data_IF_467297554829
#
_entry.id   IF_467297554829
#
_cell.length_a   1.000
_cell.length_b   1.000
_cell.length_c   1.000
_cell.angle_alpha   90.00
_cell.angle_beta   90.00
_cell.angle_gamma   90.00
#
_symmetry.space_group_name_H-M   'P 1'
#
loop_
_entity.id
_entity.type
_entity.pdbx_description
1 polymer ?
#
# COMPACT_ATOMS: atom_id res chain seq x y z
N UNK A 1 2.20 -13.84 31.69
CA UNK A 1 3.16 -12.50 31.99
C UNK A 1 3.10 -12.20 31.01
N UNK A 2 2.50 -11.39 29.99
CA UNK A 2 2.35 -10.75 28.62
C UNK A 2 3.25 -9.71 28.79
N UNK A 3 4.28 -10.17 28.65
CA UNK A 3 5.61 -9.01 28.03
C UNK A 3 5.57 -7.99 27.35
N UNK A 4 5.24 -6.72 27.24
CA UNK A 4 5.23 -5.65 26.61
C UNK A 4 6.96 -5.37 25.59
N UNK A 5 6.45 -5.82 24.91
CA UNK A 5 7.81 -5.79 24.34
C UNK A 5 8.21 -4.37 23.82
N UNK A 6 8.92 -3.45 24.68
CA UNK A 6 9.35 -2.14 24.48
C UNK A 6 10.23 -1.93 23.34
N UNK A 7 9.36 -0.32 22.22
CA UNK A 7 10.13 0.13 21.02
C UNK A 7 11.70 0.07 21.41
N UNK A 8 12.24 -0.58 20.08
CA UNK A 8 13.91 0.17 20.41
C UNK A 8 13.83 1.41 19.77
N UNK A 9 15.07 1.56 19.80
CA UNK A 9 15.38 3.09 19.47
C UNK A 9 15.43 3.51 17.86
N UNK A 10 15.58 2.75 17.34
CA UNK A 10 15.37 3.35 15.68
C UNK A 10 13.81 3.21 15.03
N UNK A 11 13.16 2.63 16.26
CA UNK A 11 11.17 3.16 16.36
C UNK A 11 10.59 4.09 16.80
N UNK A 12 11.76 5.09 16.95
CA UNK A 12 11.13 5.75 17.92
C UNK A 12 10.85 7.36 17.13
N UNK A 13 9.40 8.06 17.27
CA UNK A 13 9.18 8.66 16.39
C UNK A 13 9.03 10.18 16.99
N UNK A 14 9.70 11.00 16.18
CA UNK A 14 9.86 12.74 16.51
C UNK A 14 8.69 12.70 17.33
N UNK A 15 8.41 13.69 18.06
CA UNK A 15 6.91 14.14 18.78
C UNK A 15 6.57 15.00 17.66
N UNK A 16 5.59 14.89 17.45
CA UNK A 16 4.23 15.13 16.27
C UNK A 16 4.23 17.31 16.22
N UNK A 17 4.25 17.44 15.27
CA UNK A 17 3.59 19.13 15.23
C UNK A 17 2.23 19.06 15.24
N UNK A 18 1.86 19.28 16.13
CA UNK A 18 -0.06 19.67 16.07
C UNK A 18 -0.51 20.92 15.02
N UNK A 19 0.36 22.01 14.68
CA UNK A 19 -0.24 22.36 13.77
C UNK A 19 -0.45 21.64 12.17
N UNK A 20 0.37 20.84 11.82
CA UNK A 20 0.93 20.42 10.59
C UNK A 20 -0.25 19.78 10.75
N UNK A 21 -0.61 18.55 11.46
CA UNK A 21 -1.49 17.65 12.07
C UNK A 21 -2.75 18.29 11.87
N UNK A 22 -3.10 19.50 12.49
CA UNK A 22 -4.19 20.26 12.49
C UNK A 22 -5.10 20.82 11.22
N UNK A 23 -3.83 21.49 10.12
CA UNK A 23 -4.11 21.82 8.87
C UNK A 23 -4.58 20.56 7.83
N UNK A 24 -3.91 19.29 7.73
CA UNK A 24 -4.78 18.31 6.94
C UNK A 24 -5.85 17.83 7.52
N UNK A 25 -6.16 17.78 8.93
CA UNK A 25 -7.25 17.17 9.49
C UNK A 25 -8.44 17.98 9.33
N UNK A 26 -8.13 19.69 9.09
CA UNK A 26 -9.78 20.95 8.50
C UNK A 26 -9.69 20.19 7.45
N UNK A 27 -8.01 20.38 6.46
CA UNK A 27 -8.87 20.30 4.58
C UNK A 27 -9.90 18.25 4.98
N UNK A 28 -9.07 17.56 4.84
CA UNK A 28 -9.46 16.23 5.30
C UNK A 28 -11.33 16.44 5.54
N UNK A 29 -11.05 16.89 6.99
CA UNK A 29 -13.25 17.16 7.25
C UNK A 29 -14.10 18.04 6.28
N UNK A 30 -13.40 19.44 6.15
CA UNK A 30 -13.87 20.04 5.04
C UNK A 30 -14.77 19.65 3.88
N UNK A 31 -13.41 18.47 3.22
CA UNK A 31 -13.47 17.87 2.23
C UNK A 31 -14.49 16.60 2.44
N UNK A 32 -14.66 15.79 3.52
CA UNK A 32 -15.42 14.64 3.86
C UNK A 32 -14.37 13.73 3.42
N UNK A 33 -13.35 13.91 3.49
CA UNK A 33 -12.53 12.76 2.71
C UNK A 33 -11.87 11.69 4.17
N UNK A 34 -11.32 11.14 3.84
CA UNK A 34 -10.43 10.11 4.71
C UNK A 34 -9.46 9.82 4.14
N UNK A 35 -8.06 9.83 5.21
CA UNK A 35 -6.30 9.33 4.68
C UNK A 35 -6.28 8.02 5.80
N UNK A 36 -5.41 6.70 5.00
CA UNK A 36 -4.90 5.79 5.40
C UNK A 36 -3.76 6.22 6.19
N UNK A 37 -3.26 7.21 6.40
CA UNK A 37 -2.38 7.65 7.00
C UNK A 37 -2.81 7.88 8.72
N UNK A 38 -3.97 8.63 9.11
CA UNK A 38 -4.88 8.42 10.06
C UNK A 38 -5.25 7.52 10.83
N UNK A 39 -6.10 6.95 9.85
CA UNK A 39 -6.97 5.20 10.25
C UNK A 39 -6.24 4.40 10.13
N UNK A 40 -4.94 4.42 9.78
CA UNK A 40 -3.91 3.07 9.80
C UNK A 40 -2.46 3.56 11.57
N UNK A 41 -2.92 4.69 12.08
CA UNK A 41 -2.03 5.23 12.61
C UNK A 41 -0.67 5.81 12.43
N UNK A 42 -0.25 5.61 10.97
CA UNK A 42 0.83 5.62 10.32
C UNK A 42 2.10 6.63 10.66
N UNK A 43 3.45 6.26 11.08
CA UNK A 43 4.30 6.64 11.91
C UNK A 43 4.39 7.88 11.47
N UNK A 44 4.51 7.73 9.87
CA UNK A 44 5.24 9.07 9.14
C UNK A 44 4.54 10.26 8.66
N UNK A 45 3.15 10.00 9.30
CA UNK A 45 2.08 11.11 9.17
C UNK A 45 2.43 12.39 8.97
N UNK A 46 3.46 13.08 9.84
CA UNK A 46 3.37 14.31 10.58
C UNK A 46 4.69 14.61 9.00
N UNK A 47 5.85 13.55 8.98
CA UNK A 47 6.62 14.04 7.77
C UNK A 47 5.72 14.19 6.41
N UNK A 48 4.70 13.59 5.88
CA UNK A 48 4.27 13.42 5.09
C UNK A 48 3.36 14.45 4.87
N UNK A 49 2.41 14.88 6.01
CA UNK A 49 1.83 16.02 5.81
C UNK A 49 2.64 17.19 5.95
N UNK A 50 3.70 17.69 6.62
CA UNK A 50 4.62 18.26 6.26
C UNK A 50 5.21 19.01 4.77
N UNK A 51 5.43 17.86 3.87
CA UNK A 51 5.70 17.97 2.71
C UNK A 51 4.55 18.08 1.53
N UNK A 52 3.20 18.32 2.24
CA UNK A 52 1.94 18.34 1.20
C UNK A 52 1.74 17.04 0.13
N UNK A 53 2.23 15.72 1.45
CA UNK A 53 1.61 14.42 1.09
C UNK A 53 0.69 13.61 1.77
N UNK A 54 -0.27 12.86 1.05
CA UNK A 54 -1.41 12.07 1.84
C UNK A 54 -1.55 10.95 1.05
N UNK A 55 -2.39 9.89 1.37
CA UNK A 55 -2.66 8.50 0.68
C UNK A 55 -4.35 8.52 1.57
N UNK A 56 -4.83 9.39 0.21
CA UNK A 56 -6.28 9.49 0.11
C UNK A 56 -7.09 7.94 0.25
N UNK A 57 -7.86 7.98 1.05
CA UNK A 57 -8.69 6.51 1.26
C UNK A 57 -10.37 7.12 1.23
N UNK A 58 -10.45 6.35 -0.13
CA UNK A 58 -11.65 6.48 -1.10
C UNK A 58 -13.18 5.42 -0.25
N UNK A 59 -13.95 5.74 -0.59
CA UNK A 59 -15.24 4.71 -0.71
C UNK A 59 -15.60 4.05 0.84
N UNK A 60 -15.11 5.24 1.80
CA UNK A 60 -15.72 5.58 3.30
C UNK A 60 -14.38 5.21 4.17
N UNK A 61 -14.51 4.74 5.40
CA UNK A 61 -13.76 4.83 6.32
C UNK A 61 -14.25 3.11 7.29
N UNK A 62 -15.02 2.58 6.72
CA UNK A 62 -15.25 1.18 7.35
C UNK A 62 -14.94 0.21 6.33
N UNK A 63 -14.50 -1.02 6.27
CA UNK A 63 -13.97 -2.20 5.48
C UNK A 63 -14.47 -3.14 5.28
N UNK A 64 -15.05 -3.94 4.68
CA UNK A 64 -15.97 -5.15 4.84
C UNK A 64 -14.90 -6.65 5.42
N UNK A 65 -13.48 -6.24 5.42
CA UNK A 65 -12.80 -6.69 5.82
C UNK A 65 -12.81 -7.25 7.01
N UNK A 66 -11.59 -7.92 7.77
CA UNK A 66 -11.31 -7.79 9.43
C UNK A 66 -9.76 -8.11 9.44
N UNK A 67 -8.75 -7.65 8.62
CA UNK A 67 -7.38 -7.94 8.83
C UNK A 67 -6.97 -7.78 10.61
N UNK A 68 -6.32 -8.36 11.01
CA UNK A 68 -5.82 -8.46 12.50
C UNK A 68 -5.16 -7.74 12.42
N UNK A 69 -4.22 -7.04 11.38
CA UNK A 69 -3.21 -6.09 11.39
C UNK A 69 -3.34 -4.69 11.20
N UNK A 70 -4.74 -4.43 10.52
CA UNK A 70 -5.57 -3.35 10.44
C UNK A 70 -6.35 -2.00 11.07
N UNK A 71 -5.26 -1.06 11.37
CA UNK A 71 -6.48 -0.18 12.26
C UNK A 71 -7.31 0.84 11.79
N UNK A 72 -7.68 0.22 10.36
CA UNK A 72 -9.23 0.71 9.62
C UNK A 72 -10.11 0.19 10.65
N UNK A 73 -11.34 0.44 10.50
CA UNK A 73 -12.67 0.20 11.28
C UNK A 73 -13.22 -1.24 10.45
N UNK A 74 -13.24 -1.92 10.97
CA UNK A 74 -14.38 -3.24 10.21
C UNK A 74 -15.92 -2.88 10.32
N UNK A 75 -16.80 -3.18 9.29
CA UNK A 75 -17.93 -3.43 9.56
C UNK A 75 -19.08 -3.01 8.19
N UNK A 76 -20.43 -2.54 8.45
CA UNK A 76 -20.94 -2.28 7.35
C UNK A 76 -20.49 -1.08 6.94
N UNK A 77 -19.93 -0.97 5.66
CA UNK A 77 -19.53 0.65 5.28
C UNK A 77 -21.08 1.48 4.35
N UNK A 78 -21.30 2.54 4.34
CA UNK A 78 -22.26 3.01 3.35
C UNK A 78 -21.97 3.03 2.24
N UNK A 79 -22.75 3.42 1.72
CA UNK A 79 -22.92 3.84 0.08
C UNK A 79 -21.86 4.95 -0.11
N UNK A 80 -20.95 4.52 -1.33
CA UNK A 80 -20.09 5.40 -1.30
C UNK A 80 -20.49 6.96 -1.87
N UNK A 81 -19.61 8.07 -1.16
CA UNK A 81 -20.36 9.11 -1.76
C UNK A 81 -20.10 9.77 -2.93
N UNK A 82 -21.14 9.70 -3.98
CA UNK A 82 -20.97 10.04 -5.44
C UNK A 82 -19.58 11.07 -5.71
N UNK A 83 -19.77 12.30 -4.93
CA UNK A 83 -18.92 13.32 -4.67
C UNK A 83 -17.35 13.00 -4.08
N UNK A 84 -17.19 11.76 -3.78
CA UNK A 84 -15.79 11.39 -3.02
C UNK A 84 -14.50 12.12 -4.03
N UNK A 85 -15.15 12.09 -5.60
CA UNK A 85 -13.65 12.04 -6.13
C UNK A 85 -13.73 13.62 -6.48
N UNK A 86 -14.80 14.46 -7.00
CA UNK A 86 -14.17 15.80 -6.94
C UNK A 86 -13.94 16.56 -5.87
N UNK A 87 -14.37 15.66 -4.61
CA UNK A 87 -13.33 16.44 -3.39
C UNK A 87 -12.21 15.93 -3.05
N UNK A 88 -11.65 14.77 -3.63
CA UNK A 88 -10.08 14.50 -3.81
C UNK A 88 -9.50 15.28 -4.43
N UNK A 89 -9.80 15.87 -5.65
CA UNK A 89 -9.81 16.52 -7.07
C UNK A 89 -9.37 18.45 -6.06
N UNK A 90 -10.38 18.51 -4.72
CA UNK A 90 -10.27 19.84 -4.55
C UNK A 90 -9.17 19.49 -3.37
N UNK A 91 -8.89 18.37 -2.57
CA UNK A 91 -7.55 18.46 -1.94
C UNK A 91 -6.54 18.30 -2.49
N UNK A 92 -6.40 17.37 -3.77
CA UNK A 92 -5.25 17.70 -4.62
C UNK A 92 -4.60 18.98 -5.40
N UNK A 93 -6.03 20.13 -5.53
CA UNK A 93 -5.68 21.30 -6.08
C UNK A 93 -4.91 22.46 -4.88
N UNK A 94 -5.17 22.10 -3.05
CA UNK A 94 -5.01 22.81 -2.56
C UNK A 94 -3.74 22.34 -1.89
N UNK A 95 -3.18 20.96 -2.25
CA UNK A 95 -1.99 20.39 -1.76
C UNK A 95 -0.79 20.27 -3.32
N UNK A 96 -1.55 20.43 -4.25
CA UNK A 96 -0.47 20.82 -5.30
C UNK A 96 0.71 19.51 -5.75
N UNK A 97 0.23 18.03 -5.26
CA UNK A 97 1.16 17.39 -5.76
C UNK A 97 1.47 16.81 -6.90
N UNK A 98 2.97 16.29 -7.01
CA UNK A 98 3.11 15.86 -8.71
C UNK A 98 3.00 14.33 -8.37
N UNK A 99 2.26 13.68 -7.45
CA UNK A 99 2.25 12.50 -7.08
C UNK A 99 1.09 12.04 -6.34
N UNK A 100 -0.10 11.36 -6.68
CA UNK A 100 -1.18 11.28 -6.08
C UNK A 100 -1.25 9.81 -5.33
N UNK A 101 -1.62 9.76 -4.44
CA UNK A 101 -1.15 7.80 -3.86
C UNK A 101 -3.21 8.09 -3.40
N UNK A 102 -3.37 7.03 -3.82
CA UNK A 102 -5.50 6.72 -3.85
C UNK A 102 -5.20 5.49 -3.06
N UNK A 103 -5.87 4.76 -2.52
CA UNK A 103 -6.47 3.69 -1.58
C UNK A 103 -7.67 3.37 -1.19
N UNK A 104 -8.12 2.17 -0.94
CA UNK A 104 -9.72 1.97 -0.39
C UNK A 104 -9.77 1.39 0.97
N UNK A 105 -10.76 1.35 1.61
CA UNK A 105 -11.44 0.22 1.97
C UNK A 105 -11.57 -0.81 1.31
N UNK A 106 -11.99 -2.16 1.48
CA UNK A 106 -12.09 -3.47 0.96
C UNK A 106 -14.01 -3.17 0.94
N UNK A 107 -14.45 -3.11 -0.47
CA UNK A 107 -16.03 -3.34 -0.62
C UNK A 107 -16.51 -4.50 -1.22
N UNK A 108 -16.07 -5.83 -0.79
CA UNK A 108 -16.33 -7.22 -1.15
C UNK A 108 -18.30 -7.03 -1.34
N UNK A 109 -18.81 -5.84 -0.76
CA UNK A 109 -20.39 -5.78 -0.31
C UNK A 109 -21.03 -4.77 -1.72
N UNK A 110 -19.90 -4.51 -3.00
CA UNK A 110 -20.08 -3.80 -3.85
C UNK A 110 -19.76 -5.13 -4.83
N UNK A 111 -20.53 -5.14 -6.53
CA UNK A 111 -20.49 -5.63 -7.52
C UNK A 111 -19.15 -5.56 -8.23
N UNK A 112 -18.40 -4.37 -8.11
CA UNK A 112 -17.03 -4.24 -8.89
C UNK A 112 -16.43 -4.38 -7.63
N UNK A 113 -16.33 -4.42 -6.60
CA UNK A 113 -15.43 -4.20 -5.72
C UNK A 113 -15.24 -2.58 -5.31
N UNK A 114 -16.12 -1.98 -6.25
CA UNK A 114 -15.79 -0.44 -6.20
C UNK A 114 -14.70 0.44 -6.95
N UNK A 115 -14.05 -0.70 -7.92
CA UNK A 115 -13.09 -0.38 -9.67
C UNK A 115 -13.75 1.10 -9.50
N UNK A 116 -15.19 1.17 -10.12
CA UNK A 116 -15.94 1.92 -10.96
C UNK A 116 -14.98 3.15 -10.18
N UNK A 117 -15.05 3.59 -8.95
CA UNK A 117 -14.78 4.74 -7.74
C UNK A 117 -13.81 4.66 -7.87
N UNK A 118 -13.00 4.15 -8.07
CA UNK A 118 -11.13 4.07 -8.04
C UNK A 118 -10.69 5.00 -9.49
N UNK A 119 -11.85 4.41 -10.96
CA UNK A 119 -11.41 4.81 -12.09
C UNK A 119 -12.01 6.23 -12.03
N UNK A 120 -13.05 6.58 -12.03
CA UNK A 120 -13.52 8.05 -11.75
C UNK A 120 -12.65 9.03 -10.98
N UNK A 121 -12.25 8.63 -9.87
CA UNK A 121 -10.85 9.74 -8.65
C UNK A 121 -9.90 9.65 -9.49
N UNK A 122 -9.23 8.51 -10.76
CA UNK A 122 -8.00 9.10 -11.17
C UNK A 122 -8.59 9.62 -12.44
N UNK A 123 -9.65 9.56 -13.30
CA UNK A 123 -9.68 10.18 -14.18
C UNK A 123 -10.01 11.92 -13.39
N UNK A 124 -10.40 12.22 -12.50
CA UNK A 124 -11.12 13.66 -11.99
C UNK A 124 -9.61 14.12 -11.84
N UNK A 125 -8.88 13.29 -11.06
CA UNK A 125 -7.39 14.04 -11.12
C UNK A 125 -6.87 14.11 -12.56
N UNK A 126 -6.95 13.48 -13.11
CA UNK A 126 -6.28 13.82 -14.88
C UNK A 126 -6.96 15.04 -15.59
N UNK A 127 -8.59 15.31 -15.58
CA UNK A 127 -8.95 16.16 -15.70
C UNK A 127 -8.69 17.31 -15.16
N UNK A 128 -8.41 17.31 -13.93
CA UNK A 128 -7.79 18.57 -13.37
C UNK A 128 -6.56 19.07 -13.75
N UNK A 129 -5.33 18.21 -13.23
CA UNK A 129 -4.11 18.09 -14.66
C UNK A 129 -3.46 16.84 -14.13
N UNK A 130 -3.38 16.83 -15.73
CA UNK A 130 -3.05 15.11 -16.91
C UNK A 130 -1.06 14.60 -16.04
N UNK A 131 -0.91 16.22 -15.71
CA UNK A 131 0.96 15.88 -15.16
C UNK A 131 0.67 15.05 -14.05
N UNK A 132 -0.25 15.22 -12.85
CA UNK A 132 -0.44 14.22 -11.87
C UNK A 132 -0.38 12.77 -12.20
N UNK A 133 0.92 12.44 -11.63
CA UNK A 133 1.26 10.84 -11.60
C UNK A 133 0.61 10.12 -10.63
N UNK A 134 -0.07 9.14 -11.11
CA UNK A 134 -1.52 8.40 -9.47
C UNK A 134 -0.82 7.18 -9.65
N UNK A 135 -0.57 7.01 -8.19
CA UNK A 135 -0.76 5.20 -7.47
C UNK A 135 -2.11 5.36 -6.88
N UNK A 136 -2.32 3.91 -7.48
CA UNK A 136 -3.26 3.36 -6.30
C UNK A 136 -3.41 1.68 -6.21
N UNK A 137 -3.24 2.10 -4.50
CA UNK A 137 -3.37 0.56 -3.50
C UNK A 137 -4.79 0.06 -3.85
N UNK A 138 -4.97 -1.03 -4.75
CA UNK A 138 -5.93 -1.48 -4.59
C UNK A 138 -6.13 -2.74 -3.85
N UNK A 139 -7.40 -3.01 -3.20
CA UNK A 139 -8.07 -4.39 -3.24
C UNK A 139 -7.48 -5.51 -3.80
N UNK A 140 -8.00 -7.17 -3.98
CA UNK A 140 -7.79 -8.13 -4.47
C UNK A 140 -8.90 -8.62 -5.47
N UNK A 141 -10.22 -7.17 -5.13
CA UNK A 141 -11.13 -6.77 -6.16
C UNK A 141 -12.30 -8.71 -6.42
N UNK A 142 -11.39 -9.77 -4.95
CA UNK A 142 -12.43 -10.96 -4.98
C UNK A 142 -11.46 -11.77 -6.40
N UNK A 143 -10.71 -11.31 -7.10
CA UNK A 143 -10.35 -11.48 -8.51
C UNK A 143 -10.72 -11.67 -9.60
N UNK A 144 -11.64 -10.56 -9.69
CA UNK A 144 -12.28 -9.70 -11.00
C UNK A 144 -11.80 -9.42 -11.67
N UNK A 145 -11.50 -9.91 -12.86
CA UNK A 145 -10.88 -9.27 -14.11
C UNK A 145 -11.02 -8.24 -14.65
N UNK A 146 -12.70 -7.91 -14.89
CA UNK A 146 -13.44 -6.92 -15.15
C UNK A 146 -12.99 -5.83 -13.80
N UNK A 147 -12.68 -5.52 -13.00
CA UNK A 147 -12.72 -4.56 -11.69
C UNK A 147 -11.87 -4.02 -12.26
N UNK A 148 -10.29 -5.24 -12.01
CA UNK A 148 -8.90 -5.01 -12.00
C UNK A 148 -8.93 -3.77 -13.53
N UNK A 149 -9.59 -4.46 -15.06
CA UNK A 149 -9.45 -3.57 -15.77
C UNK A 149 -9.86 -2.14 -15.69
N UNK A 150 -10.67 -1.87 -15.82
CA UNK A 150 -11.61 -0.66 -14.75
C UNK A 150 -10.54 -0.04 -14.28
N UNK A 151 -10.16 -0.28 -13.23
CA UNK A 151 -9.06 0.54 -12.96
C UNK A 151 -7.34 1.08 -13.29
N UNK A 152 -6.99 -0.11 -14.32
CA UNK A 152 -5.74 -0.23 -14.77
C UNK A 152 -6.54 0.97 -16.04
N UNK A 153 -7.45 0.73 -17.04
CA UNK A 153 -7.59 1.56 -17.99
C UNK A 153 -7.91 3.06 -17.38
N UNK A 154 -7.77 3.42 -16.35
CA UNK A 154 -7.78 4.66 -15.91
C UNK A 154 -6.62 5.62 -16.34
N UNK A 155 -5.60 5.39 -16.56
CA UNK A 155 -3.99 5.48 -16.68
C UNK A 155 -3.08 5.73 -15.56
N UNK A 156 -2.88 4.66 -14.87
CA UNK A 156 -2.16 4.73 -13.48
C UNK A 156 -0.69 4.70 -13.88
N UNK A 157 -0.01 5.33 -13.25
CA UNK A 157 1.59 5.61 -13.32
C UNK A 157 2.47 4.29 -12.28
N UNK A 158 1.59 3.65 -11.19
CA UNK A 158 1.69 2.52 -10.68
C UNK A 158 0.27 1.54 -10.59
N UNK A 159 0.20 0.83 -10.23
CA UNK A 159 -0.80 -0.32 -9.60
C UNK A 159 -0.18 -1.20 -8.79
N UNK A 160 -0.55 -0.52 -7.35
CA UNK A 160 0.09 -1.06 -5.89
C UNK A 160 -0.87 -2.18 -5.17
N UNK A 161 -0.79 -3.06 -4.98
CA UNK A 161 -1.68 -4.40 -4.21
C UNK A 161 -0.20 -5.48 -3.27
N UNK A 162 -0.75 -5.02 -1.96
CA UNK A 162 -0.12 -5.48 -0.96
C UNK A 162 -0.52 -6.53 -0.83
N UNK A 163 0.74 -7.73 -0.56
CA UNK A 163 0.69 -8.98 -0.25
C UNK A 163 0.50 -8.90 1.83
N UNK A 164 0.86 -7.96 2.68
CA UNK A 164 1.04 -7.50 3.70
C UNK A 164 1.56 -8.70 4.80
N UNK A 165 1.54 -10.16 4.60
CA UNK A 165 2.31 -10.90 5.06
C UNK A 165 3.03 -12.30 4.44
N UNK A 166 3.58 -13.01 5.04
CA UNK A 166 3.60 -14.44 4.34
C UNK A 166 2.66 -15.47 4.10
N UNK A 167 2.14 -16.74 3.19
CA UNK A 167 1.24 -17.62 3.27
C UNK A 167 0.81 -18.01 4.38
N UNK A 168 1.77 -19.05 5.25
CA UNK A 168 1.65 -19.23 6.58
C UNK A 168 0.38 -18.21 7.29
N UNK A 169 0.98 -17.25 7.70
CA UNK A 169 0.39 -16.60 7.80
C UNK A 169 -1.29 -15.72 7.90
N UNK A 170 -1.63 -16.04 6.95
CA UNK A 170 -2.55 -15.51 6.11
C UNK A 170 -4.01 -16.12 6.74
N UNK A 171 -4.37 -17.27 7.00
CA UNK A 171 -5.59 -17.30 8.36
C UNK A 171 -5.30 -16.50 9.44
N UNK A 172 -4.46 -15.92 9.69
CA UNK A 172 -4.23 -15.09 10.97
C UNK A 172 -4.23 -13.70 10.78
N UNK A 173 -3.91 -13.13 10.13
CA UNK A 173 -3.49 -12.08 9.52
C UNK A 173 -4.22 -10.94 8.84
N UNK A 174 -5.08 -12.31 7.63
CA UNK A 174 -5.48 -11.61 6.28
C UNK A 174 -6.56 -12.87 6.08
N UNK A 175 -7.27 -12.95 7.18
CA UNK A 175 -8.25 -14.44 7.19
C UNK A 175 -9.42 -14.57 6.02
N UNK A 176 -9.97 -13.44 5.14
CA UNK A 176 -10.56 -12.90 4.38
C UNK A 176 -9.93 -12.86 2.67
N UNK A 177 -8.65 -12.81 2.78
CA UNK A 177 -7.58 -12.78 1.53
C UNK A 177 -6.87 -13.93 1.26
N UNK A 178 -6.65 -14.12 -0.36
CA UNK A 178 -6.09 -15.30 -0.39
C UNK A 178 -4.58 -15.00 -1.02
N UNK A 179 -2.93 -15.85 -0.54
CA UNK A 179 -1.97 -15.64 -1.08
C UNK A 179 -1.60 -15.41 -2.31
N UNK A 180 -2.23 -16.65 -3.32
CA UNK A 180 -2.28 -16.83 -4.30
C UNK A 180 -3.00 -15.63 -5.50
N UNK A 181 -4.47 -15.04 -4.85
CA UNK A 181 -5.41 -14.02 -5.68
C UNK A 181 -4.33 -12.85 -5.35
N UNK A 182 -3.63 -12.91 -4.40
CA UNK A 182 -2.82 -11.76 -4.16
C UNK A 182 -1.75 -11.88 -5.32
N UNK A 183 -1.13 -12.55 -5.69
CA UNK A 183 0.01 -12.70 -6.93
C UNK A 183 -0.51 -12.81 -8.10
N UNK A 184 -1.92 -13.17 -8.25
CA UNK A 184 -2.52 -13.52 -9.60
C UNK A 184 -2.85 -11.97 -9.81
N UNK A 185 -3.37 -11.16 -8.85
CA UNK A 185 -3.36 -9.37 -9.44
C UNK A 185 -2.50 -9.24 -10.00
N UNK A 186 -1.46 -8.74 -9.36
CA UNK A 186 -0.27 -8.38 -9.91
C UNK A 186 0.06 -8.98 -11.24
N UNK A 187 -0.03 -10.47 -11.20
CA UNK A 187 0.28 -10.77 -12.89
C UNK A 187 -0.41 -10.39 -13.71
N UNK A 188 -1.72 -10.49 -13.54
CA UNK A 188 -2.87 -10.15 -14.37
C UNK A 188 -2.86 -8.34 -14.72
N UNK A 189 -2.51 -7.43 -13.98
CA UNK A 189 -2.27 -5.91 -13.95
C UNK A 189 -1.11 -6.00 -15.12
N UNK A 190 0.31 -7.02 -14.78
CA UNK A 190 1.17 -6.76 -15.80
C UNK A 190 1.06 -7.36 -17.62
N UNK A 191 -0.22 -8.57 -17.14
CA UNK A 191 -0.76 -8.43 -19.07
C UNK A 191 -1.54 -7.98 -19.66
N UNK A 192 -2.60 -6.83 -18.75
CA UNK A 192 -3.14 -6.00 -19.32
C UNK A 192 -2.60 -4.97 -19.67
N UNK A 193 -1.60 -3.95 -18.64
CA UNK A 193 -0.31 -3.34 -19.39
C UNK A 193 0.81 -3.93 -19.12
N UNK A 194 2.05 -4.22 -19.80
CA UNK A 194 3.13 -4.47 -19.54
C UNK A 194 4.11 -3.18 -19.27
N UNK A 195 3.56 -2.21 -19.81
CA UNK A 195 4.42 -1.18 -19.30
C UNK A 195 3.99 0.01 -17.81
N UNK A 196 2.96 -1.01 -17.15
CA UNK A 196 2.45 -0.50 -15.87
C UNK A 196 3.38 -1.04 -14.95
N UNK A 197 3.81 0.14 -14.26
CA UNK A 197 4.88 -0.31 -13.12
C UNK A 197 3.95 -1.03 -11.61
N UNK A 198 3.66 -1.96 -11.45
CA UNK A 198 3.38 -2.68 -10.06
C UNK A 198 4.16 -2.97 -8.97
N UNK A 199 3.95 -3.08 -7.75
CA UNK A 199 4.16 -2.67 -6.97
C UNK A 199 3.15 -3.65 -5.62
N UNK A 200 3.97 -4.06 -4.90
CA UNK A 200 3.92 -5.11 -3.34
C UNK A 200 4.30 -4.61 -2.02
N UNK A 201 3.62 -4.73 -1.08
CA UNK A 201 4.23 -4.02 0.13
C UNK A 201 3.85 -5.49 0.99
N UNK A 202 4.87 -5.51 1.79
CA UNK A 202 4.89 -6.59 3.16
C UNK A 202 5.56 -5.99 4.31
N UNK A 203 4.61 -6.33 5.68
CA UNK A 203 5.19 -6.35 6.82
C UNK A 203 5.40 -7.20 7.61
N UNK A 204 7.19 -7.32 7.87
CA UNK A 204 7.82 -7.79 8.95
C UNK A 204 7.47 -7.98 10.31
N UNK A 205 7.82 -8.95 11.33
CA UNK A 205 7.55 -8.81 12.99
C UNK A 205 6.06 -9.11 13.53
N UNK A 206 5.48 -10.35 12.19
CA UNK A 206 4.44 -10.82 12.54
C UNK A 206 4.33 -11.96 13.02
N UNK A 207 5.46 -12.84 13.35
CA UNK A 207 6.09 -14.16 13.47
C UNK A 207 5.88 -14.83 12.36
N UNK A 208 6.50 -14.35 11.15
CA UNK A 208 7.52 -14.78 9.56
C UNK A 208 9.24 -15.16 10.26
N UNK A 209 9.77 -15.78 9.73
CA UNK A 209 10.82 -15.58 9.64
C UNK A 209 11.89 -15.25 8.17
N UNK A 210 12.97 -15.06 8.19
CA UNK A 210 13.41 -14.36 7.09
C UNK A 210 13.27 -15.18 5.81
N UNK A 211 13.76 -16.42 5.86
CA UNK A 211 13.29 -17.01 4.73
C UNK A 211 11.86 -17.40 4.20
N UNK A 212 11.07 -17.57 4.96
CA UNK A 212 9.72 -16.67 4.37
C UNK A 212 9.36 -15.73 3.55
N UNK A 213 10.19 -14.43 4.10
CA UNK A 213 10.29 -13.00 3.49
C UNK A 213 10.58 -13.25 2.05
N UNK A 214 11.86 -13.61 2.12
CA UNK A 214 12.41 -14.00 0.58
C UNK A 214 11.99 -14.94 -0.57
N UNK A 215 11.10 -15.64 -0.17
CA UNK A 215 10.23 -16.56 -0.53
C UNK A 215 8.88 -15.98 -1.65
N UNK A 216 8.72 -14.90 -0.30
CA UNK A 216 7.46 -13.74 -1.20
C UNK A 216 8.04 -12.88 -1.73
N UNK A 217 9.59 -12.32 -1.51
CA UNK A 217 9.98 -11.83 -2.67
C UNK A 217 10.25 -12.75 -3.68
N UNK A 218 10.85 -13.66 -3.99
CA UNK A 218 10.62 -14.56 -5.44
C UNK A 218 9.65 -14.57 -6.06
N UNK A 219 8.75 -15.10 -4.89
CA UNK A 219 6.97 -15.37 -5.52
C UNK A 219 6.59 -13.68 -6.39
N UNK A 220 6.64 -12.78 -5.92
CA UNK A 220 6.12 -11.20 -6.41
C UNK A 220 7.31 -11.05 -7.77
N UNK A 221 8.31 -11.38 -7.78
CA UNK A 221 9.16 -11.57 -8.98
C UNK A 221 8.60 -12.23 -10.02
N UNK A 222 8.41 -13.59 -9.53
CA UNK A 222 8.18 -14.62 -10.66
C UNK A 222 6.60 -14.26 -10.83
N UNK A 223 5.72 -13.10 -10.52
CA UNK A 223 4.54 -12.56 -11.13
C UNK A 223 4.73 -11.19 -11.92
N UNK A 224 6.26 -11.29 -12.55
CA UNK A 224 6.65 -9.73 -12.72
C UNK A 224 6.12 -8.37 -11.79
N UNK A 225 5.98 -8.14 -10.29
CA UNK A 225 5.97 -7.60 -9.66
C UNK A 225 7.70 -6.54 -9.94
N UNK A 226 7.26 -5.66 -9.92
CA UNK A 226 8.67 -4.51 -10.35
C UNK A 226 8.92 -3.52 -9.21
N UNK A 227 8.19 -3.19 -8.06
CA UNK A 227 8.85 -2.67 -6.50
C UNK A 227 7.86 -3.48 -5.57
N UNK A 228 9.35 -3.51 -4.89
CA UNK A 228 8.41 -4.30 -3.08
C UNK A 228 9.29 -2.92 -1.77
N UNK A 229 7.58 -2.99 -1.26
CA UNK A 229 8.30 -2.13 0.20
C UNK A 229 8.35 -3.35 1.12
N UNK A 230 9.46 -3.15 2.10
CA UNK A 230 9.65 -3.77 3.73
C UNK A 230 9.46 -3.46 4.64
N UNK A 231 8.57 -3.25 5.34
CA UNK A 231 8.64 -2.21 6.74
C UNK A 231 7.89 -3.19 8.06
N UNK A 232 8.40 -2.60 8.95
CA UNK A 232 8.02 -3.09 10.50
C UNK A 232 6.88 -2.80 11.05
N UNK A 233 5.93 -3.96 11.10
CA UNK A 233 4.27 -4.08 11.55
C UNK A 233 4.96 -3.23 13.19
N UNK A 234 3.50 -2.20 13.24
CA UNK A 234 3.46 -1.54 14.33
C UNK A 234 2.21 -1.69 14.85
N UNK A 235 1.77 -2.53 15.68
CA UNK A 235 0.59 -2.95 16.21
C UNK A 235 -0.02 -1.52 16.26
N UNK A 236 -1.63 -1.04 16.04
CA UNK A 236 -2.82 -0.35 16.06
C UNK A 236 -3.06 -0.24 17.58
N UNK A 237 -3.33 -0.96 18.31
CA UNK A 237 -4.25 -1.48 19.46
C UNK A 237 -3.93 -2.38 19.99
N UNK A 238 -3.94 -2.97 21.19
CA UNK A 238 -4.38 -3.84 21.96
C UNK A 238 -4.91 -5.10 21.20
N UNK A 239 -5.97 -4.82 20.65
CA UNK A 239 -7.44 -5.66 19.91
C UNK A 239 -6.20 -6.14 18.44
N UNK A 240 -5.07 -5.40 17.97
CA UNK A 240 -4.69 -6.43 17.06
C UNK A 240 -3.41 -6.99 17.00
N UNK A 241 -3.51 -7.94 15.71
CA UNK A 241 -2.35 -8.58 16.07
C UNK A 241 -1.07 -8.44 16.68
N UNK A 242 -0.56 -8.82 17.56
CA UNK A 242 0.70 -8.45 18.40
C UNK A 242 1.99 -8.41 17.60
N UNK A 243 2.59 -7.63 17.75
CA UNK A 243 3.74 -7.84 17.85
C UNK A 243 4.69 -8.79 17.45
N UNK A 244 5.38 -9.32 17.08
CA UNK A 244 6.08 -10.97 17.53
C UNK A 244 7.45 -10.79 17.73
N UNK A 245 8.13 -9.61 16.98
CA UNK A 245 9.53 -9.31 17.26
C UNK A 245 9.50 -7.90 16.52
N UNK A 246 10.68 -6.86 16.75
CA UNK A 246 11.28 -5.93 16.46
C UNK A 246 12.41 -6.08 15.34
N UNK A 247 12.31 -6.07 14.15
CA UNK A 247 13.23 -6.52 12.99
C UNK A 247 14.48 -5.19 13.05
N UNK A 248 15.90 -5.82 13.55
CA UNK A 248 16.79 -4.85 13.05
C UNK A 248 17.02 -4.11 12.09
N UNK A 249 17.75 -3.08 12.34
CA UNK A 249 18.01 -2.17 10.63
C UNK A 249 18.81 -3.07 9.54
N UNK A 250 19.57 -3.82 10.44
CA UNK A 250 20.31 -4.33 9.79
C UNK A 250 19.52 -5.51 8.40
N UNK A 251 18.59 -6.12 8.82
CA UNK A 251 17.94 -7.37 8.38
C UNK A 251 16.98 -6.58 7.38
N UNK A 252 16.93 -5.43 7.36
CA UNK A 252 16.20 -4.61 6.68
C UNK A 252 17.17 -4.00 5.34
N UNK A 253 18.23 -3.67 5.49
CA UNK A 253 19.60 -3.53 4.54
C UNK A 253 19.74 -5.28 3.39
N UNK A 254 19.71 -6.51 4.45
CA UNK A 254 19.57 -7.61 3.46
C UNK A 254 18.29 -7.92 2.67
N UNK A 255 17.04 -7.52 3.01
CA UNK A 255 15.83 -7.82 2.41
C UNK A 255 16.13 -6.73 1.30
N UNK A 256 16.81 -5.47 1.15
CA UNK A 256 16.73 -4.50 -0.02
C UNK A 256 17.76 -5.10 -0.41
N UNK A 257 19.02 -5.53 -0.08
CA UNK A 257 19.92 -6.43 -1.22
C UNK A 257 19.86 -7.34 -1.85
N UNK A 258 19.03 -7.92 -1.31
CA UNK A 258 17.99 -9.78 -1.90
C UNK A 258 17.14 -9.06 -2.73
N UNK A 259 16.39 -8.45 -2.57
CA UNK A 259 15.01 -7.23 -3.86
C UNK A 259 16.34 -7.21 -4.43
N UNK A 260 17.17 -6.19 -4.83
CA UNK A 260 18.31 -5.61 -5.80
C UNK A 260 18.60 -6.86 -6.69
N UNK A 261 18.99 -8.02 -5.61
CA UNK A 261 19.60 -9.47 -6.58
C UNK A 261 18.91 -10.05 -6.91
N UNK A 262 17.19 -10.26 -6.64
CA UNK A 262 16.14 -10.81 -7.65
C UNK A 262 15.67 -9.95 -8.92
N UNK A 263 16.18 -8.63 -9.18
CA UNK A 263 16.05 -7.98 -10.01
C UNK A 263 14.47 -6.92 -9.67
N UNK A 264 14.24 -6.37 -9.22
CA UNK A 264 13.20 -5.17 -8.55
C UNK A 264 13.83 -4.15 -9.38
N UNK A 265 13.23 -3.23 -9.69
CA UNK A 265 13.33 -1.97 -10.05
C UNK A 265 13.56 -1.66 -9.05
N UNK A 266 12.59 -1.17 -7.61
CA UNK A 266 13.15 -0.81 -6.79
C UNK A 266 12.77 -1.48 -5.44
N UNK A 267 13.41 -1.32 -4.13
CA UNK A 267 13.44 -1.79 -3.04
C UNK A 267 13.34 -1.23 -2.15
N UNK A 268 12.19 -0.77 -1.58
CA UNK A 268 11.78 -0.01 -0.40
C UNK A 268 11.93 -0.83 0.74
N UNK A 269 13.01 -1.14 2.13
CA UNK A 269 13.44 -1.57 2.92
C UNK A 269 13.82 -1.15 4.54
N UNK A 270 12.98 -0.91 5.38
CA UNK A 270 13.01 -0.32 6.50
C UNK A 270 12.23 -0.24 7.91
N UNK A 271 12.50 0.30 8.88
CA UNK A 271 11.84 -0.50 9.75
C UNK A 271 10.20 1.19 10.00
N UNK A 272 10.59 2.22 9.61
CA UNK A 272 9.26 2.98 8.93
C UNK A 272 9.20 3.26 7.79
N UNK A 273 9.09 2.24 6.86
CA UNK A 273 8.83 1.95 5.04
C UNK A 273 7.58 1.73 5.29
N UNK A 274 6.60 2.26 4.85
CA UNK A 274 4.93 1.80 4.31
C UNK A 274 4.94 1.83 3.00
N UNK A 275 3.80 1.19 2.09
CA UNK A 275 3.25 1.13 0.97
C UNK A 275 3.76 2.11 -0.26
N UNK A 276 2.71 3.29 0.57
CA UNK A 276 3.11 4.75 0.12
C UNK A 276 4.07 5.67 0.67
N UNK A 277 5.18 5.67 1.19
CA UNK A 277 5.90 6.50 1.64
C UNK A 277 7.34 6.25 0.67
N UNK A 278 7.36 7.58 0.64
CA UNK A 278 8.12 8.28 -0.75
C UNK A 278 7.75 8.00 -1.82
N UNK A 279 6.57 7.41 -2.17
CA UNK A 279 5.97 6.93 -3.29
C UNK A 279 6.25 7.74 -4.80
N UNK A 280 6.68 8.94 -4.65
CA UNK A 280 7.07 9.66 -5.91
C UNK A 280 8.58 9.27 -6.26
N UNK A 281 9.54 9.56 -5.34
CA UNK A 281 10.61 9.51 -5.44
C UNK A 281 10.86 7.93 -5.92
N UNK A 282 9.79 7.04 -5.18
CA UNK A 282 10.73 5.18 -5.66
C UNK A 282 9.71 5.13 -7.23
N UNK A 283 8.83 5.85 -7.44
CA UNK A 283 8.34 5.66 -8.76
C UNK A 283 9.40 6.60 -9.89
N UNK A 284 10.25 7.78 -9.63
CA UNK A 284 11.10 8.56 -10.39
C UNK A 284 12.43 7.31 -9.99
N UNK A 285 13.03 6.75 -9.44
CA UNK A 285 14.08 6.11 -9.47
C UNK A 285 13.54 4.54 -10.22
N UNK A 286 12.56 4.04 -10.15
CA UNK A 286 12.43 2.66 -10.79
C UNK A 286 11.98 3.29 -12.06
N UNK A 287 11.56 4.69 -13.04
CA UNK A 287 11.40 4.76 -14.06
C UNK A 287 12.37 4.76 -14.75
N UNK A 288 13.21 6.05 -14.64
CA UNK A 288 14.36 5.84 -14.33
C UNK A 288 15.66 4.59 -14.78
N UNK A 289 14.82 3.49 -13.96
CA UNK A 289 16.05 1.78 -14.28
C UNK A 289 15.37 1.21 -15.59
N UNK A 290 16.08 1.07 -16.62
CA UNK A 290 15.91 0.74 -17.75
C UNK A 290 15.67 -0.65 -17.93
N UNK A 291 16.04 -1.29 -17.25
CA UNK A 291 15.81 -2.83 -17.12
C UNK A 291 15.27 -3.28 -15.97
N UNK A 292 14.15 -4.15 -16.40
CA UNK A 292 13.55 -5.00 -15.84
C UNK A 292 14.56 -6.16 -16.01
N UNK A 293 14.91 -6.55 -15.74
CA UNK A 293 15.48 -8.27 -16.03
C UNK A 293 14.56 -8.97 -16.40
N UNK A 294 14.46 -10.27 -17.09
CA UNK A 294 13.41 -11.10 -17.93
C UNK A 294 13.00 -11.81 -16.05
N UNK A 295 11.83 -11.92 -16.00
CA UNK A 295 11.35 -13.41 -15.00
C UNK A 295 12.54 -14.52 -15.11
N UNK A 296 12.71 -14.35 -13.96
CA UNK A 296 13.98 -15.59 -13.40
C UNK A 296 13.44 -16.98 -13.65
N UNK A 297 14.04 -17.45 -15.06
CA UNK A 297 13.37 -19.16 -15.38
C UNK A 297 13.95 -20.32 -14.57
N UNK A 298 15.10 -19.82 -13.51
CA UNK A 298 15.98 -20.73 -12.90
C UNK A 298 15.05 -21.17 -11.50
N UNK A 299 14.24 -22.59 -11.46
CA UNK A 299 14.03 -22.22 -10.14
C UNK A 299 15.30 -22.79 -9.41
N UNK A 300 15.85 -22.48 -7.97
CA UNK A 300 17.10 -23.23 -6.90
C UNK A 300 16.64 -24.39 -6.79
N UNK A 301 17.62 -25.39 -7.70
CA UNK A 301 17.54 -26.97 -7.62
C UNK A 301 17.79 -27.06 -6.07
N UNK A 302 16.67 -27.74 -5.07
CA UNK A 302 16.65 -28.76 -4.35
C UNK A 302 18.08 -28.09 -2.91
#
# INVERSE_FOLDING_TARGET
>A
MSGYVRRPEWLKLSPLDSATLASMRRLTHQLKLHTVCESARCPNRQKCFAEGTATFMVLGNACTRSCSFCGVESGHPHMPDPHEPENVVSAVAQLQPKYAVITSVTRDDLPDGGASHFARTIEAIHDYDPAIMVEALIPDFQGCLSALRTVTDASLAVLNHNVETVPRLYPEVRPQAEYTRSLEVLRRAKLVDGKLLTKSGLMVGLGENQKEVVDVMYDLRQVGCDLVTVGQYLQPSLKHHKVARYVPPEEFAEYEDIGKKLGFRYVASGPLVRSSFCAAEVYLLAAQSSTAPDPVTDSPEA
#
